data_IF_726428156012
#
_entry.id   IF_726428156012
#
_cell.length_a   1.000
_cell.length_b   1.000
_cell.length_c   1.000
_cell.angle_alpha   90.00
_cell.angle_beta   90.00
_cell.angle_gamma   90.00
#
_symmetry.space_group_name_H-M   'P 1'
#
loop_
_entity.id
_entity.type
_entity.pdbx_description
1 polymer ?
#
# COMPACT_ATOMS: atom_id res chain seq x y z
N UNK A 1 -5.94 -6.08 23.37
CA UNK A 1 -6.44 -7.27 24.23
C UNK A 1 -5.63 -7.80 25.86
N UNK A 2 -5.73 -7.49 26.59
CA UNK A 2 -5.22 -7.30 28.16
C UNK A 2 -5.31 -9.10 28.15
N UNK A 3 -4.03 -9.70 28.84
CA UNK A 3 -3.51 -11.12 29.14
C UNK A 3 -5.12 -11.68 29.37
N UNK A 4 -6.20 -11.64 30.22
CA UNK A 4 -7.05 -12.29 30.54
C UNK A 4 -7.96 -12.39 29.73
N UNK A 5 -7.88 -11.84 27.88
CA UNK A 5 -8.47 -12.06 27.23
C UNK A 5 -9.75 -10.85 26.87
N UNK A 6 -9.42 -10.10 27.83
CA UNK A 6 -10.55 -8.88 27.75
C UNK A 6 -10.57 -7.44 27.11
N UNK A 7 -11.50 -6.67 26.77
CA UNK A 7 -11.00 -5.66 25.86
C UNK A 7 -10.66 -4.26 26.67
N UNK A 8 -9.44 -3.48 26.45
CA UNK A 8 -9.20 -1.86 26.77
C UNK A 8 -9.99 -1.41 27.05
N UNK A 9 -10.21 -0.68 28.58
CA UNK A 9 -11.40 0.53 28.79
C UNK A 9 -10.60 1.95 28.29
N UNK A 10 -11.29 3.29 27.65
CA UNK A 10 -10.80 3.97 27.33
C UNK A 10 -9.36 4.95 28.16
N UNK A 11 -9.56 4.64 28.98
CA UNK A 11 -8.26 5.33 30.03
C UNK A 11 -6.97 4.40 30.31
N UNK A 12 -7.15 3.15 30.25
CA UNK A 12 -6.39 2.51 29.69
C UNK A 12 -5.57 2.00 28.10
N UNK A 13 -5.93 2.29 27.03
CA UNK A 13 -5.77 2.87 25.80
C UNK A 13 -5.11 4.10 25.90
N UNK A 14 -5.64 5.17 26.40
CA UNK A 14 -4.92 6.54 26.43
C UNK A 14 -3.41 6.37 27.00
N UNK A 15 -3.50 5.78 28.30
CA UNK A 15 -1.94 5.23 29.50
C UNK A 15 -1.47 4.89 28.34
N UNK A 16 -1.49 2.99 27.76
CA UNK A 16 -1.15 2.71 26.86
C UNK A 16 -0.01 3.31 25.56
N UNK A 17 -1.01 4.04 25.01
CA UNK A 17 -0.58 5.24 23.99
C UNK A 17 0.70 6.02 24.27
N UNK A 18 0.12 6.67 25.58
CA UNK A 18 1.27 7.83 25.50
C UNK A 18 2.28 7.65 26.76
N UNK A 19 2.37 6.19 27.27
CA UNK A 19 3.54 5.59 27.64
C UNK A 19 4.40 4.81 26.43
N UNK A 20 3.69 4.50 25.74
CA UNK A 20 4.58 4.10 24.23
C UNK A 20 5.01 5.43 23.66
N UNK A 21 4.18 6.02 23.69
CA UNK A 21 4.88 7.37 22.98
C UNK A 21 6.16 8.31 23.26
N UNK A 22 6.07 8.45 24.63
CA UNK A 22 7.36 8.75 25.27
C UNK A 22 8.50 7.74 25.76
N UNK A 23 8.01 6.81 25.94
CA UNK A 23 8.90 5.58 25.72
C UNK A 23 9.88 5.30 24.42
N UNK A 24 9.26 5.43 23.69
CA UNK A 24 9.85 5.67 22.29
C UNK A 24 10.80 6.68 22.26
N UNK A 25 10.50 8.10 22.56
CA UNK A 25 11.01 9.28 22.85
C UNK A 25 12.28 9.08 23.69
N UNK A 26 12.47 8.62 24.96
CA UNK A 26 13.02 8.21 25.82
C UNK A 26 14.43 7.20 25.45
N UNK A 27 13.57 6.26 24.84
CA UNK A 27 15.26 5.05 24.03
C UNK A 27 15.43 5.87 22.93
N UNK A 28 15.20 6.61 21.99
CA UNK A 28 16.15 7.46 21.41
C UNK A 28 16.84 8.60 21.84
N UNK A 29 16.59 9.21 22.85
CA UNK A 29 17.36 10.28 23.52
C UNK A 29 18.48 9.78 23.71
N UNK A 30 18.14 8.15 24.43
CA UNK A 30 19.23 7.39 25.29
C UNK A 30 20.31 6.79 24.46
N UNK A 31 19.82 6.23 23.58
CA UNK A 31 20.33 5.47 22.28
C UNK A 31 21.29 6.55 21.45
N UNK A 32 20.69 7.57 21.09
CA UNK A 32 21.56 8.66 20.44
C UNK A 32 22.60 9.45 21.21
N UNK A 33 22.42 9.66 22.71
CA UNK A 33 23.30 10.61 23.48
C UNK A 33 22.45 11.54 23.62
N UNK A 34 21.27 12.13 23.23
CA UNK A 34 20.48 13.32 23.03
C UNK A 34 20.04 13.83 24.83
N UNK A 35 19.91 15.05 24.80
CA UNK A 35 19.40 15.34 25.86
C UNK A 35 18.15 14.67 26.37
N UNK A 36 17.53 14.09 27.73
CA UNK A 36 16.74 13.24 28.29
C UNK A 36 16.31 14.16 29.76
N UNK A 37 14.93 14.85 30.33
CA UNK A 37 14.78 15.24 31.40
C UNK A 37 13.73 14.63 31.69
N UNK A 38 13.69 13.17 33.01
CA UNK A 38 12.48 12.50 33.39
C UNK A 38 11.70 13.49 33.54
N UNK A 39 11.81 14.12 34.50
CA UNK A 39 10.24 15.51 35.16
C UNK A 39 10.06 15.96 34.04
N UNK A 40 10.30 16.68 33.24
CA UNK A 40 10.10 17.34 32.50
C UNK A 40 8.71 16.52 31.48
N UNK A 41 9.61 15.45 31.28
CA UNK A 41 8.73 13.98 30.05
C UNK A 41 7.52 13.54 30.98
N UNK A 42 7.81 13.18 32.58
CA UNK A 42 6.80 13.11 33.11
C UNK A 42 5.14 14.01 33.16
N UNK A 43 5.98 14.99 33.65
CA UNK A 43 5.17 16.15 33.15
C UNK A 43 3.95 16.35 32.01
N UNK A 44 4.60 16.63 31.05
CA UNK A 44 4.53 16.52 29.71
C UNK A 44 3.67 15.06 29.36
N UNK A 45 3.86 14.33 29.57
CA UNK A 45 2.74 13.15 29.66
C UNK A 45 1.70 13.02 30.32
N UNK A 46 1.67 13.78 31.46
CA UNK A 46 0.46 13.39 32.16
C UNK A 46 -0.73 14.37 31.35
N UNK A 47 0.27 15.99 30.82
CA UNK A 47 -1.02 16.84 30.25
C UNK A 47 -1.45 15.76 28.99
N UNK A 48 -0.62 15.36 28.02
CA UNK A 48 -0.82 14.36 26.72
C UNK A 48 -1.93 13.55 27.08
N UNK A 49 -1.92 12.97 28.02
CA UNK A 49 -2.97 12.02 29.04
C UNK A 49 -4.36 12.52 29.03
N UNK A 50 -4.14 13.79 30.01
CA UNK A 50 -5.27 14.79 30.02
C UNK A 50 -6.13 15.01 29.01
N UNK A 51 -5.36 15.10 27.94
CA UNK A 51 -5.73 16.21 26.51
C UNK A 51 -6.47 14.93 25.91
N UNK A 52 -5.90 13.72 25.05
CA UNK A 52 -6.24 12.59 24.75
C UNK A 52 -7.52 11.90 25.46
N UNK A 53 -7.83 11.81 27.07
CA UNK A 53 -8.88 11.21 27.59
C UNK A 53 -10.14 12.27 27.52
N UNK A 54 -10.08 13.40 27.24
CA UNK A 54 -10.84 14.37 27.18
C UNK A 54 -11.14 14.63 25.90
N UNK A 55 -10.72 13.47 24.61
CA UNK A 55 -11.19 14.07 23.58
C UNK A 55 -10.40 15.16 22.66
N UNK A 56 -9.69 16.29 23.32
CA UNK A 56 -9.01 17.42 22.81
C UNK A 56 -7.82 17.29 21.35
N UNK A 57 -7.63 16.38 21.29
CA UNK A 57 -6.65 15.11 20.24
C UNK A 57 -6.61 13.71 20.28
N UNK A 58 -6.55 12.90 19.19
CA UNK A 58 -6.24 11.41 19.49
C UNK A 58 -5.36 11.28 18.18
N UNK A 59 -4.17 10.10 18.29
CA UNK A 59 -3.34 9.90 17.06
C UNK A 59 -4.41 9.12 16.18
N UNK A 60 -3.66 8.92 14.73
CA UNK A 60 -4.73 8.25 13.88
C UNK A 60 -4.93 6.92 14.81
N UNK A 61 -5.81 6.22 13.98
CA UNK A 61 -6.65 4.89 14.44
C UNK A 61 -5.56 3.80 14.77
N UNK A 62 -4.54 3.58 14.52
CA UNK A 62 -3.99 3.03 13.94
C UNK A 62 -2.77 2.87 15.17
N UNK A 63 -2.42 4.17 15.44
CA UNK A 63 -1.53 4.80 16.92
C UNK A 63 -2.22 4.45 18.46
N UNK A 64 -3.64 4.37 17.97
CA UNK A 64 -4.49 4.13 18.73
C UNK A 64 -4.06 2.41 19.42
N UNK A 65 -4.31 2.08 18.18
CA UNK A 65 -4.47 0.17 18.32
C UNK A 65 -2.83 -0.81 18.71
N UNK A 66 -1.79 0.14 18.26
CA UNK A 66 -0.40 -0.47 17.72
C UNK A 66 0.57 0.43 19.25
N UNK A 67 0.27 1.43 19.60
CA UNK A 67 1.36 2.27 20.34
C UNK A 67 1.59 1.59 21.64
N UNK A 68 2.81 1.32 21.81
CA UNK A 68 3.10 0.81 23.70
C UNK A 68 2.46 -0.54 23.50
N UNK A 69 2.60 -1.37 22.49
CA UNK A 69 2.01 -2.42 22.39
C UNK A 69 3.27 -3.50 22.66
N UNK A 70 3.52 -4.74 23.01
CA UNK A 70 4.78 -5.59 22.16
C UNK A 70 5.18 -5.54 20.69
N UNK A 71 4.10 -5.23 19.68
CA UNK A 71 4.90 -5.34 18.48
C UNK A 71 5.17 -4.06 18.49
N UNK A 72 5.30 -3.22 18.63
CA UNK A 72 5.70 -1.88 18.71
C UNK A 72 6.98 -1.47 19.25
N UNK A 73 6.37 -1.79 20.62
CA UNK A 73 7.78 -1.54 21.99
C UNK A 73 9.29 -2.95 22.02
N UNK A 74 8.65 -4.15 21.39
CA UNK A 74 9.39 -5.32 21.78
C UNK A 74 9.66 -5.88 20.33
N UNK A 75 9.03 -5.96 19.32
CA UNK A 75 9.45 -6.26 17.82
C UNK A 75 9.87 -5.22 17.23
N UNK A 76 9.73 -3.59 18.04
CA UNK A 76 10.23 -2.90 16.89
C UNK A 76 9.50 -2.70 15.22
N UNK A 77 8.34 -2.82 15.16
CA UNK A 77 7.62 -2.92 14.10
C UNK A 77 7.29 -1.48 13.76
N UNK A 78 7.69 -0.53 13.28
CA UNK A 78 7.68 0.83 13.20
C UNK A 78 6.82 0.88 12.37
N UNK A 79 6.34 0.16 11.08
CA UNK A 79 5.29 -0.22 10.26
C UNK A 79 4.11 -0.07 10.50
N UNK A 80 3.95 -0.90 12.02
CA UNK A 80 2.48 -1.00 12.30
C UNK A 80 1.85 0.07 12.78
N UNK A 81 2.86 1.78 13.02
CA UNK A 81 2.51 2.95 13.40
C UNK A 81 2.22 3.48 11.87
N UNK A 82 2.47 3.21 10.59
CA UNK A 82 2.19 3.80 9.75
C UNK A 82 1.59 3.48 8.91
N UNK A 83 0.25 4.37 8.66
CA UNK A 83 -1.23 4.31 8.22
C UNK A 83 -0.98 3.91 6.62
N UNK A 84 -0.55 5.12 6.31
CA UNK A 84 -0.05 5.38 4.43
C UNK A 84 1.14 5.44 4.41
N UNK A 85 1.66 5.30 2.51
CA UNK A 85 2.43 5.65 2.05
C UNK A 85 2.39 6.14 0.10
N UNK A 86 3.57 6.30 -0.27
CA UNK A 86 3.79 6.50 -0.96
C UNK A 86 4.32 5.80 -2.16
N UNK A 87 4.49 5.14 -3.36
CA UNK A 87 6.07 4.92 -3.82
C UNK A 87 6.11 4.82 -5.45
N UNK A 88 6.65 5.39 -5.74
CA UNK A 88 6.91 5.74 -7.49
C UNK A 88 7.66 4.80 -8.29
N UNK A 89 6.95 4.67 -9.77
CA UNK A 89 7.52 3.49 -10.33
C UNK A 89 8.25 3.94 -11.23
N UNK A 90 8.41 5.29 -11.24
CA UNK A 90 9.71 5.32 -11.34
C UNK A 90 10.49 4.99 -10.93
N UNK A 91 11.00 4.28 -9.89
CA UNK A 91 11.99 3.30 -8.95
C UNK A 91 12.04 1.85 -9.99
N UNK A 92 11.09 1.74 -10.49
CA UNK A 92 11.12 -0.08 -11.36
C UNK A 92 12.58 -0.38 -11.57
N UNK A 93 13.12 -1.07 -10.54
CA UNK A 93 14.25 -1.75 -11.33
C UNK A 93 14.92 -2.83 -12.39
N UNK A 94 15.32 -2.25 -13.27
CA UNK A 94 15.82 -3.31 -14.64
C UNK A 94 15.85 -4.94 -14.06
N UNK A 95 16.73 -4.76 -13.04
CA UNK A 95 17.20 -6.30 -12.62
C UNK A 95 16.35 -7.31 -11.60
N UNK A 96 15.52 -6.27 -11.21
CA UNK A 96 14.45 -7.00 -10.00
C UNK A 96 13.17 -5.94 -10.32
N UNK A 97 12.52 -5.95 -11.13
CA UNK A 97 11.27 -5.20 -11.45
C UNK A 97 10.33 -5.09 -10.64
N UNK A 98 9.97 -6.69 -10.61
CA UNK A 98 9.07 -7.62 -9.13
C UNK A 98 9.08 -6.53 -7.82
N UNK A 99 10.21 -6.30 -7.33
CA UNK A 99 10.39 -5.82 -6.09
C UNK A 99 9.95 -4.55 -6.00
N UNK A 100 9.46 -3.31 -6.25
CA UNK A 100 8.33 -2.47 -6.06
C UNK A 100 6.95 -3.28 -6.01
N UNK A 101 6.12 -3.76 -6.97
CA UNK A 101 4.94 -4.20 -6.43
C UNK A 101 4.95 -5.17 -5.21
N UNK A 102 6.29 -6.36 -4.78
CA UNK A 102 6.40 -7.28 -3.91
C UNK A 102 6.56 -5.75 -2.47
N UNK A 103 7.02 -4.55 -2.58
CA UNK A 103 6.67 -3.67 -1.55
C UNK A 103 5.60 -2.82 -1.43
N UNK A 104 4.91 -2.79 -2.30
CA UNK A 104 3.60 -2.78 -2.62
C UNK A 104 2.48 -3.20 -1.58
N UNK A 105 2.75 -4.97 -2.40
CA UNK A 105 1.86 -6.41 -1.10
C UNK A 105 2.45 -6.07 0.50
N UNK A 106 3.44 -6.05 0.13
CA UNK A 106 4.28 -6.16 1.97
C UNK A 106 3.36 -4.58 2.93
N UNK A 107 3.37 -3.50 2.34
CA UNK A 107 2.53 -2.50 2.90
C UNK A 107 1.20 -2.72 2.93
N UNK A 108 0.60 -3.35 2.15
CA UNK A 108 -0.65 -3.39 1.72
C UNK A 108 -1.05 -4.36 2.84
N UNK A 109 -0.06 -5.61 2.84
CA UNK A 109 -0.67 -6.95 4.14
C UNK A 109 0.22 -6.43 5.68
N UNK A 110 0.84 -5.42 5.35
CA UNK A 110 0.78 -4.44 7.35
C UNK A 110 -0.24 -3.68 7.21
N UNK A 111 -1.57 -3.68 6.53
CA UNK A 111 -2.18 -2.88 6.59
C UNK A 111 -2.26 -0.93 6.63
N UNK A 112 -1.17 -0.96 5.29
CA UNK A 112 -0.58 0.04 5.08
C UNK A 112 -1.26 0.61 3.80
N UNK A 113 -2.53 1.71 3.91
CA UNK A 113 -2.74 2.12 2.39
C UNK A 113 -1.33 2.65 1.75
N UNK A 114 -1.31 2.53 0.08
CA UNK A 114 -0.35 2.41 -0.53
C UNK A 114 -0.65 3.73 -1.90
N UNK A 115 -0.86 4.72 -2.10
CA UNK A 115 -0.36 5.37 -3.63
C UNK A 115 0.45 5.26 -4.49
N UNK A 116 0.80 4.88 -5.53
CA UNK A 116 1.41 4.60 -6.45
C UNK A 116 1.01 5.62 -7.81
N UNK A 117 2.07 6.35 -8.21
CA UNK A 117 2.23 6.15 -10.07
C UNK A 117 2.55 5.71 -11.05
N UNK A 118 2.41 5.91 -11.74
CA UNK A 118 2.12 5.14 -13.56
C UNK A 118 3.31 5.49 -14.39
N UNK A 119 4.91 6.73 -13.83
CA UNK A 119 5.35 6.91 -14.33
C UNK A 119 6.53 5.82 -14.84
N UNK A 120 6.99 4.77 -14.48
CA UNK A 120 7.16 3.35 -14.63
C UNK A 120 7.24 2.83 -16.02
N UNK A 121 6.06 3.75 -16.71
CA UNK A 121 5.33 3.34 -18.48
C UNK A 121 6.47 3.95 -19.04
N UNK A 122 7.05 4.72 -18.81
CA UNK A 122 7.66 5.74 -19.47
C UNK A 122 9.36 4.81 -19.62
N UNK A 123 10.02 4.00 -19.03
CA UNK A 123 10.82 3.21 -18.92
C UNK A 123 10.83 1.75 -19.95
N UNK A 124 9.49 1.78 -20.32
CA UNK A 124 9.31 0.58 -21.69
C UNK A 124 10.06 -0.95 -21.46
N UNK A 125 9.37 -0.94 -19.84
CA UNK A 125 9.93 -2.37 -19.60
C UNK A 125 9.26 -3.37 -20.89
N UNK A 126 9.47 -4.41 -21.45
CA UNK A 126 8.65 -5.46 -22.03
C UNK A 126 8.22 -6.75 -20.93
N UNK A 127 7.14 -6.93 -21.94
CA UNK A 127 6.53 -7.92 -20.99
C UNK A 127 6.79 -9.45 -21.82
N UNK A 128 7.33 -10.54 -21.41
CA UNK A 128 8.17 -11.35 -21.90
C UNK A 128 7.50 -12.62 -21.38
N UNK A 129 7.25 -13.75 -22.22
CA UNK A 129 6.57 -15.14 -21.42
C UNK A 129 8.17 -15.69 -20.98
N UNK A 130 7.98 -16.60 -19.77
CA UNK A 130 9.03 -17.33 -19.56
C UNK A 130 9.37 -18.73 -20.12
N UNK A 131 10.57 -18.78 -20.54
CA UNK A 131 11.20 -19.80 -21.53
C UNK A 131 11.49 -21.02 -20.76
N UNK A 132 12.30 -20.89 -19.52
CA UNK A 132 13.31 -21.06 -19.18
C UNK A 132 12.67 -22.57 -18.23
N UNK A 133 13.46 -23.72 -17.44
CA UNK A 133 12.33 -24.62 -17.04
C UNK A 133 11.96 -24.36 -16.02
N UNK A 134 10.93 -25.11 -15.38
CA UNK A 134 9.98 -24.87 -14.58
C UNK A 134 11.37 -24.98 -12.96
N UNK A 135 10.70 -24.52 -12.07
CA UNK A 135 11.11 -24.06 -11.05
C UNK A 135 10.32 -23.87 -9.69
N UNK A 136 9.90 -24.57 -8.95
CA UNK A 136 8.95 -25.05 -8.05
C UNK A 136 9.14 -24.27 -6.44
N UNK A 137 8.66 -23.40 -6.57
CA UNK A 137 8.98 -22.52 -5.12
C UNK A 137 8.18 -22.96 -3.40
N UNK A 138 8.50 -23.49 -3.13
CA UNK A 138 7.76 -23.61 -1.60
C UNK A 138 7.57 -22.11 -1.11
N UNK A 139 5.77 -22.09 -1.03
CA UNK A 139 6.12 -20.71 -0.05
C UNK A 139 5.79 -20.99 1.08
N UNK A 140 6.88 -20.15 2.38
CA UNK A 140 6.72 -20.54 3.34
C UNK A 140 5.54 -19.49 4.37
N UNK A 141 5.03 -20.28 5.33
CA UNK A 141 3.77 -19.39 6.10
C UNK A 141 4.34 -18.04 6.72
N UNK A 142 3.87 -17.02 5.89
CA UNK A 142 5.03 -16.00 6.32
C UNK A 142 3.95 -15.06 5.42
N UNK A 143 4.25 -13.55 6.13
CA UNK A 143 4.17 -12.96 4.99
C UNK A 143 5.56 -12.32 3.55
N UNK A 144 6.31 -12.42 4.07
CA UNK A 144 7.20 -12.41 3.67
C UNK A 144 7.44 -13.56 2.72
N UNK A 145 6.95 -14.93 2.51
CA UNK A 145 7.10 -15.69 1.68
C UNK A 145 6.04 -15.49 0.38
N UNK A 146 4.72 -14.65 0.97
CA UNK A 146 3.63 -14.64 -0.39
C UNK A 146 4.68 -13.47 -1.10
N UNK A 147 4.46 -12.34 -0.32
CA UNK A 147 5.27 -11.23 -0.87
C UNK A 147 6.60 -11.81 -2.23
N UNK A 148 7.68 -12.63 -1.36
CA UNK A 148 8.60 -13.28 -2.52
C UNK A 148 8.06 -14.18 -3.48
N UNK A 149 7.11 -14.74 -3.68
CA UNK A 149 6.01 -15.76 -4.68
C UNK A 149 6.15 -14.93 -5.37
N UNK A 150 4.96 -13.84 -5.17
CA UNK A 150 4.64 -12.34 -6.34
C UNK A 150 5.70 -11.59 -6.62
N UNK A 151 6.76 -11.46 -5.94
CA UNK A 151 8.15 -11.19 -6.90
C UNK A 151 8.53 -11.67 -7.74
N UNK A 152 8.73 -13.10 -7.51
CA UNK A 152 9.31 -14.22 -8.43
C UNK A 152 8.48 -14.23 -9.82
N UNK A 153 7.08 -14.72 -9.83
CA UNK A 153 6.44 -14.46 -10.67
C UNK A 153 6.21 -13.24 -11.48
N UNK A 154 6.52 -11.76 -11.06
CA UNK A 154 6.48 -10.78 -11.78
C UNK A 154 7.63 -11.13 -12.64
N UNK A 155 8.66 -10.99 -12.02
CA UNK A 155 10.25 -11.38 -12.47
C UNK A 155 10.52 -11.99 -13.37
N UNK A 156 9.90 -13.44 -13.46
CA UNK A 156 9.14 -14.61 -14.59
C UNK A 156 8.85 -13.47 -16.01
N UNK A 157 8.19 -12.42 -15.23
CA UNK A 157 7.20 -11.84 -16.91
C UNK A 157 7.76 -10.54 -17.51
N UNK A 158 8.67 -9.75 -16.04
CA UNK A 158 9.23 -8.66 -16.24
C UNK A 158 11.21 -8.31 -17.06
N UNK A 159 11.50 -10.06 -16.91
CA UNK A 159 12.94 -10.18 -17.16
C UNK A 159 13.08 -11.38 -18.68
N UNK A 160 13.52 -10.79 -18.99
CA UNK A 160 13.80 -11.85 -20.04
C UNK A 160 14.48 -13.33 -19.57
N UNK A 161 14.22 -14.38 -20.55
CA UNK A 161 14.95 -15.61 -20.12
C UNK A 161 14.83 -16.42 -18.55
N UNK A 162 13.90 -16.02 -18.45
CA UNK A 162 13.44 -16.38 -16.58
C UNK A 162 12.57 -17.77 -16.77
N UNK A 163 12.66 -18.58 -15.31
CA UNK A 163 12.27 -19.79 -15.46
C UNK A 163 10.53 -19.91 -15.18
N UNK A 164 9.90 -20.43 -15.84
CA UNK A 164 8.47 -20.79 -15.53
C UNK A 164 8.30 -20.61 -14.05
N UNK A 165 7.98 -20.17 -12.97
CA UNK A 165 7.41 -20.12 -11.63
C UNK A 165 6.14 -20.91 -11.31
N UNK A 166 6.49 -21.63 -10.74
CA UNK A 166 5.38 -22.67 -10.45
C UNK A 166 5.51 -22.78 -8.51
N UNK A 167 4.20 -23.09 -7.71
CA UNK A 167 4.00 -22.27 -6.22
C UNK A 167 3.60 -23.67 -5.66
N UNK A 168 4.52 -23.83 -4.59
CA UNK A 168 4.10 -24.92 -3.53
C UNK A 168 3.32 -24.21 -2.09
N UNK A 169 2.01 -24.42 -2.13
CA UNK A 169 1.02 -23.82 -1.12
C UNK A 169 0.60 -24.36 0.10
N UNK A 170 1.66 -25.78 0.08
CA UNK A 170 1.26 -26.95 1.31
C UNK A 170 1.37 -26.13 2.46
N UNK A 171 2.77 -25.22 2.88
CA UNK A 171 3.14 -25.14 4.07
C UNK A 171 2.24 -23.80 4.84
N UNK A 172 1.43 -23.22 3.83
CA UNK A 172 0.84 -22.32 3.98
C UNK A 172 -0.59 -22.42 5.32
N UNK A 173 -1.05 -21.83 6.31
CA UNK A 173 -1.96 -22.43 7.29
C UNK A 173 -3.41 -22.09 6.83
N UNK A 174 -3.95 -23.40 6.80
CA UNK A 174 -5.25 -23.50 6.92
C UNK A 174 -6.11 -21.67 6.43
N UNK A 175 -7.12 -21.54 5.87
CA UNK A 175 -8.82 -20.93 6.73
C UNK A 175 -8.82 -21.14 8.10
N UNK A 176 -9.16 -19.76 8.68
CA UNK A 176 -9.17 -20.25 9.78
C UNK A 176 -8.23 -20.10 11.27
N UNK A 177 -7.44 -20.40 10.62
CA UNK A 177 -5.77 -20.35 11.42
C UNK A 177 -5.32 -19.47 12.19
N UNK A 178 -5.45 -18.94 13.69
CA UNK A 178 -4.91 -17.89 14.10
C UNK A 178 -3.93 -17.00 13.72
N UNK A 179 -3.49 -15.53 13.30
CA UNK A 179 -2.48 -15.00 12.80
C UNK A 179 -1.80 -14.38 14.07
N UNK A 180 -0.61 -14.64 14.40
CA UNK A 180 0.04 -13.79 15.47
C UNK A 180 0.79 -12.03 14.77
N UNK A 181 0.23 -11.42 16.24
CA UNK A 181 0.80 -9.75 15.42
C UNK A 181 -0.40 -8.94 15.84
N UNK A 182 -0.46 -8.77 13.69
CA UNK A 182 -2.06 -8.31 13.83
C UNK A 182 -3.36 -8.97 14.17
N UNK A 183 -3.74 -9.57 14.83
CA UNK A 183 -4.45 -10.66 14.90
C UNK A 183 -5.40 -10.77 14.10
N UNK A 184 -7.03 -11.18 14.20
CA UNK A 184 -7.42 -11.87 13.20
C UNK A 184 -7.11 -13.43 13.24
N UNK A 185 -7.96 -14.13 11.82
CA UNK A 185 -7.87 -15.50 11.17
C UNK A 185 -7.10 -15.47 9.81
N UNK A 186 -6.75 -16.26 9.65
CA UNK A 186 -5.69 -16.53 8.43
C UNK A 186 -7.26 -16.67 7.14
N UNK A 187 -6.84 -16.44 5.84
CA UNK A 187 -7.93 -16.65 5.23
C UNK A 187 -7.73 -18.62 4.12
N UNK A 188 -6.58 -18.85 4.61
CA UNK A 188 -5.75 -19.84 3.59
C UNK A 188 -5.44 -19.65 2.43
N UNK A 189 -4.46 -20.82 1.49
CA UNK A 189 -4.03 -20.13 0.52
C UNK A 189 -4.50 -19.50 -0.81
N UNK A 190 -5.72 -19.65 -0.76
CA UNK A 190 -6.76 -19.60 -1.73
C UNK A 190 -6.90 -18.22 -2.44
N UNK A 191 -6.47 -17.32 -1.53
CA UNK A 191 -6.08 -15.86 -2.46
C UNK A 191 -5.30 -15.47 -3.18
N UNK A 192 -4.05 -15.76 -2.88
CA UNK A 192 -2.89 -16.32 -3.37
C UNK A 192 -2.84 -17.07 -4.53
N UNK A 193 -3.37 -17.99 -4.44
CA UNK A 193 -3.73 -18.46 -5.81
C UNK A 193 -4.47 -18.30 -6.48
N UNK A 194 -5.64 -17.33 -6.22
CA UNK A 194 -5.94 -16.43 -7.33
C UNK A 194 -5.25 -15.06 -7.85
N UNK A 195 -4.43 -14.79 -6.92
CA UNK A 195 -3.39 -13.70 -6.95
C UNK A 195 -2.35 -14.20 -8.38
N UNK A 196 -1.53 -14.92 -7.94
CA UNK A 196 -1.15 -15.68 -8.91
C UNK A 196 -1.56 -16.37 -10.63
N UNK A 197 -2.66 -17.12 -10.41
CA UNK A 197 -3.23 -16.93 -11.68
C UNK A 197 -4.07 -16.26 -12.46
N UNK A 198 -4.61 -14.83 -11.40
CA UNK A 198 -5.19 -13.84 -12.03
C UNK A 198 -4.10 -12.44 -12.75
N UNK A 199 -2.27 -12.73 -12.15
CA UNK A 199 -1.61 -12.19 -12.83
C UNK A 199 -0.51 -12.86 -14.09
N UNK A 200 -1.01 -14.27 -14.06
CA UNK A 200 -0.79 -15.20 -15.03
C UNK A 200 -1.30 -14.88 -16.78
N UNK A 201 -3.21 -14.69 -16.13
CA UNK A 201 -3.89 -14.41 -17.13
C UNK A 201 -3.82 -13.09 -17.47
N UNK A 202 -3.69 -11.96 -16.73
CA UNK A 202 -3.82 -10.68 -17.06
C UNK A 202 -2.24 -9.76 -17.56
N UNK A 203 -1.33 -10.29 -17.22
CA UNK A 203 0.05 -9.76 -17.76
C UNK A 203 0.69 -11.09 -18.60
N UNK A 204 0.43 -12.44 -18.48
CA UNK A 204 0.91 -13.62 -19.19
C UNK A 204 0.74 -13.11 -20.36
N UNK A 205 -0.77 -13.09 -20.87
CA UNK A 205 -1.54 -12.79 -22.15
C UNK A 205 -0.91 -11.82 -22.76
N UNK A 206 0.00 -10.65 -22.27
CA UNK A 206 0.33 -9.31 -22.93
C UNK A 206 1.93 -9.88 -22.78
N UNK A 207 2.09 -10.85 -23.13
CA UNK A 207 3.77 -11.23 -24.06
C UNK A 207 4.13 -10.43 -25.41
N UNK A 208 4.81 -10.05 -25.32
CA UNK A 208 5.79 -8.98 -26.48
C UNK A 208 4.67 -7.31 -26.28
N UNK A 209 4.09 -7.05 -25.37
CA UNK A 209 3.60 -5.87 -24.94
C UNK A 209 4.87 -5.41 -23.85
N UNK A 210 4.54 -3.83 -23.94
CA UNK A 210 5.00 -2.84 -23.03
C UNK A 210 4.18 -3.13 -21.20
N UNK A 211 4.96 -2.64 -20.63
CA UNK A 211 4.78 -2.49 -18.89
C UNK A 211 3.88 -1.20 -19.36
N UNK A 212 2.83 -0.99 -19.49
CA UNK A 212 1.75 0.27 -19.54
C UNK A 212 1.57 0.77 -18.71
N UNK A 213 0.80 2.10 -18.18
CA UNK A 213 -0.21 2.19 -17.32
C UNK A 213 -0.74 1.26 -17.02
N UNK A 214 -1.90 0.76 -17.73
CA UNK A 214 -2.87 -0.29 -17.35
C UNK A 214 -2.29 -1.35 -17.06
N UNK A 215 -1.12 -2.14 -17.15
CA UNK A 215 -0.30 -3.36 -16.34
C UNK A 215 -0.09 -2.68 -15.15
N UNK A 216 0.86 -1.81 -15.02
CA UNK A 216 0.89 -0.97 -13.68
C UNK A 216 -0.04 -1.08 -12.30
N UNK A 217 -1.40 -0.34 -13.13
CA UNK A 217 -1.99 -0.56 -12.04
C UNK A 217 -2.70 -2.26 -12.05
N UNK A 218 -2.67 -3.01 -12.80
CA UNK A 218 -3.40 -3.97 -12.36
C UNK A 218 -3.11 -4.95 -12.20
N UNK A 219 -1.47 -5.10 -12.45
CA UNK A 219 -0.61 -5.81 -11.17
C UNK A 219 -0.90 -5.00 -9.52
N UNK A 220 -1.15 -3.73 -9.67
CA UNK A 220 -1.15 -3.61 -8.17
C UNK A 220 -2.27 -3.86 -7.74
N UNK A 221 -3.25 -3.15 -7.96
CA UNK A 221 -5.12 -3.77 -8.00
C UNK A 221 -5.62 -5.63 -7.58
N UNK A 222 -4.69 -6.15 -8.62
CA UNK A 222 -4.58 -7.91 -8.26
C UNK A 222 -4.46 -7.57 -6.82
N UNK A 223 -2.82 -7.65 -6.77
CA UNK A 223 -2.28 -7.49 -5.10
C UNK A 223 -3.22 -7.04 -3.97
N UNK A 224 -3.93 -5.50 -4.06
CA UNK A 224 -4.68 -4.81 -3.60
C UNK A 224 -6.01 -6.52 -3.17
N UNK A 225 -6.86 -7.10 -4.06
CA UNK A 225 -8.05 -7.46 -3.75
C UNK A 225 -7.22 -9.02 -3.46
N UNK A 226 -6.14 -9.46 -3.35
CA UNK A 226 -5.95 -10.57 -2.59
C UNK A 226 -5.52 -9.97 -1.01
N UNK A 227 -5.11 -8.69 -0.84
CA UNK A 227 -4.81 -8.52 0.32
C UNK A 227 -6.02 -8.48 1.01
N UNK A 228 -6.70 -8.01 0.64
CA UNK A 228 -8.46 -7.62 1.40
C UNK A 228 -8.90 -8.77 1.68
N UNK A 229 -9.18 -10.09 0.31
CA UNK A 229 -9.97 -11.34 0.50
C UNK A 229 -8.54 -12.45 1.35
N UNK A 230 -7.48 -11.77 1.67
CA UNK A 230 -6.83 -12.37 2.67
C UNK A 230 -6.99 -11.93 4.76
N UNK A 231 -8.27 -11.17 4.61
CA UNK A 231 -8.49 -11.04 6.01
C UNK A 231 -7.77 -9.77 6.75
N UNK A 232 -7.23 -9.12 6.32
CA UNK A 232 -6.16 -8.13 6.64
C UNK A 232 -6.72 -6.69 6.00
N UNK A 233 -7.40 -5.76 7.10
CA UNK A 233 -7.95 -4.81 6.48
C UNK A 233 -8.07 -4.26 5.78
N UNK A 234 -9.03 -3.47 4.54
CA UNK A 234 -9.78 -2.85 3.78
C UNK A 234 -8.27 -2.41 2.99
N UNK A 235 -7.85 -2.82 1.95
CA UNK A 235 -6.46 -2.30 1.79
C UNK A 235 -7.12 -1.14 0.64
N UNK A 236 -6.24 0.07 0.23
CA UNK A 236 -7.01 1.26 -0.26
C UNK A 236 -5.27 1.55 -0.45
N UNK A 237 -6.19 2.02 -1.97
CA UNK A 237 -4.76 2.33 -3.74
C UNK A 237 -5.37 3.48 -3.63
N UNK A 238 -4.16 4.39 -4.47
CA UNK A 238 -4.51 5.19 -5.62
C UNK A 238 -3.83 4.92 -6.39
N UNK A 239 -4.13 5.42 -7.84
CA UNK A 239 -3.42 4.92 -8.25
C UNK A 239 -3.35 6.61 -8.99
N UNK A 240 -1.79 7.40 -9.27
CA UNK A 240 -1.74 8.36 -10.24
C UNK A 240 -1.08 8.41 -11.72
N UNK A 241 -2.12 8.67 -12.76
CA UNK A 241 -1.47 8.54 -14.46
C UNK A 241 -1.34 9.85 -14.60
N UNK A 242 -0.70 10.28 -16.03
CA UNK A 242 -0.37 11.04 -16.53
C UNK A 242 -2.04 12.09 -17.06
N UNK A 243 -1.82 13.24 -16.88
CA UNK A 243 -2.72 13.63 -17.74
C UNK A 243 -2.71 13.51 -19.38
N UNK A 244 -4.03 12.85 -19.81
CA UNK A 244 -4.04 12.93 -21.34
C UNK A 244 -3.39 11.39 -21.74
N UNK A 245 -3.14 10.65 -20.55
CA UNK A 245 -3.37 8.99 -20.95
C UNK A 245 -4.97 8.22 -20.90
N UNK A 246 -4.80 7.91 -22.07
CA UNK A 246 -6.48 7.71 -22.35
C UNK A 246 -6.82 6.38 -21.96
N UNK A 247 -5.86 5.41 -21.89
CA UNK A 247 -5.79 4.04 -21.44
C UNK A 247 -6.14 4.09 -20.19
N UNK A 248 -5.22 5.04 -19.07
CA UNK A 248 -5.22 5.47 -17.59
C UNK A 248 -6.70 5.80 -17.35
N UNK A 249 -7.26 6.54 -18.09
CA UNK A 249 -8.63 7.24 -17.87
C UNK A 249 -9.71 6.64 -17.68
N UNK A 250 -9.45 5.21 -18.53
CA UNK A 250 -10.79 4.16 -18.77
C UNK A 250 -10.67 2.98 -17.86
N UNK A 251 -9.37 3.07 -16.65
CA UNK A 251 -9.12 1.59 -16.65
C UNK A 251 -10.66 1.16 -15.73
N UNK A 252 -11.50 2.21 -15.20
CA UNK A 252 -12.97 2.25 -14.58
C UNK A 252 -14.14 2.25 -15.31
N UNK A 253 -13.94 2.41 -16.88
CA UNK A 253 -14.71 2.40 -17.61
C UNK A 253 -15.14 1.09 -18.24
N UNK A 254 -16.22 0.20 -17.79
CA UNK A 254 -16.69 -1.23 -18.20
C UNK A 254 -16.92 -1.42 -19.36
N UNK A 255 -17.28 -0.27 -20.29
CA UNK A 255 -17.31 -0.14 -21.83
C UNK A 255 -16.23 -0.65 -22.54
N UNK A 256 -14.82 -0.08 -21.99
CA UNK A 256 -13.62 -0.11 -22.34
C UNK A 256 -12.34 -1.57 -21.65
N UNK A 257 -13.20 -1.94 -20.14
CA UNK A 257 -12.21 -2.72 -19.98
C UNK A 257 -13.35 -3.44 -18.91
N UNK A 258 -14.26 -4.50 -19.74
CA UNK A 258 -15.26 -5.13 -19.09
C UNK A 258 -14.90 -6.10 -17.88
N UNK A 259 -13.99 -6.70 -18.14
CA UNK A 259 -13.14 -7.56 -17.05
C UNK A 259 -12.65 -6.96 -15.76
N UNK A 260 -11.92 -6.03 -15.90
CA UNK A 260 -11.52 -5.29 -14.89
C UNK A 260 -13.03 -4.63 -14.13
N UNK A 261 -13.91 -4.06 -14.51
CA UNK A 261 -15.23 -3.52 -13.90
C UNK A 261 -16.14 -4.72 -13.50
N UNK A 262 -15.93 -6.26 -13.69
CA UNK A 262 -17.00 -6.45 -13.71
C UNK A 262 -17.21 -6.90 -12.36
N UNK A 263 -18.76 -7.13 -12.21
CA UNK A 263 -19.49 -7.57 -10.59
C UNK A 263 -20.01 -8.72 -10.83
N UNK A 264 -19.63 -9.76 -11.72
CA UNK A 264 -19.59 -11.13 -11.82
C UNK A 264 -19.26 -11.66 -10.22
N UNK A 265 -19.71 -12.50 -9.55
CA UNK A 265 -19.39 -13.23 -7.66
C UNK A 265 -18.17 -14.04 -8.74
N UNK A 266 -18.68 -14.83 -9.27
CA UNK A 266 -17.70 -16.06 -9.81
C UNK A 266 -16.22 -15.40 -10.55
N UNK A 267 -16.49 -14.21 -11.29
CA UNK A 267 -15.26 -13.47 -12.22
C UNK A 267 -15.40 -12.20 -11.82
N UNK A 268 -15.14 -11.37 -10.26
CA UNK A 268 -15.11 -10.34 -10.09
C UNK A 268 -14.08 -9.65 -10.95
N UNK A 269 -14.18 -8.31 -11.05
CA UNK A 269 -13.24 -7.40 -11.63
C UNK A 269 -12.63 -6.95 -10.21
N UNK A 270 -11.40 -6.21 -10.93
CA UNK A 270 -10.17 -5.72 -9.69
C UNK A 270 -10.02 -3.97 -9.99
N UNK A 271 -10.77 -3.32 -10.87
CA UNK A 271 -11.15 -2.24 -10.59
C UNK A 271 -11.13 -1.29 -9.84
N UNK A 272 -11.90 -1.76 -8.59
CA UNK A 272 -12.61 -1.10 -7.88
C UNK A 272 -11.65 -0.81 -6.31
N UNK A 273 -10.06 -1.69 -6.64
CA UNK A 273 -9.39 -1.80 -5.81
C UNK A 273 -8.60 0.13 -5.78
N UNK A 274 -8.78 0.87 -6.08
CA UNK A 274 -7.93 1.81 -6.54
C UNK A 274 -8.55 2.87 -6.53
N UNK A 275 -8.78 3.99 -6.16
CA UNK A 275 -9.39 5.39 -6.56
C UNK A 275 -8.31 5.80 -7.89
N UNK A 276 -8.73 6.61 -9.12
CA UNK A 276 -7.39 6.88 -10.10
C UNK A 276 -7.83 8.41 -10.30
N UNK A 277 -6.55 9.17 -9.68
CA UNK A 277 -6.87 10.53 -10.20
C UNK A 277 -5.17 10.41 -11.19
N UNK A 278 -5.33 11.68 -11.76
CA UNK A 278 -4.32 12.50 -12.92
C UNK A 278 -3.78 13.69 -12.35
N UNK A 279 -2.14 13.18 -12.65
CA UNK A 279 -1.50 14.43 -12.40
C UNK A 279 -1.49 15.65 -13.20
N UNK A 280 -2.67 16.88 -12.48
CA UNK A 280 -2.85 17.67 -13.11
C UNK A 280 -1.82 19.06 -12.78
N UNK A 281 -2.27 20.53 -13.55
CA UNK A 281 -1.48 21.37 -13.59
C UNK A 281 -2.23 23.02 -13.60
N UNK A 282 -1.98 23.71 -13.37
CA UNK A 282 -3.20 24.91 -13.42
C UNK A 282 -3.13 25.14 -14.40
N UNK A 283 -4.21 25.33 -15.53
CA UNK A 283 -5.15 25.19 -16.51
C UNK A 283 -5.15 24.25 -17.23
N UNK A 284 -5.03 22.78 -17.14
CA UNK A 284 -5.45 21.54 -17.55
C UNK A 284 -6.79 21.85 -17.32
N UNK A 285 -7.53 21.13 -19.09
CA UNK A 285 -8.66 21.34 -19.49
C UNK A 285 -9.61 20.29 -18.65
N UNK A 286 -10.07 20.84 -17.71
CA UNK A 286 -10.99 20.42 -16.69
C UNK A 286 -12.17 19.31 -17.31
N UNK A 287 -12.66 20.14 -18.35
CA UNK A 287 -14.30 20.02 -19.26
C UNK A 287 -14.19 18.86 -19.71
N UNK A 288 -13.31 18.34 -20.07
CA UNK A 288 -12.99 17.09 -20.72
C UNK A 288 -12.93 15.61 -19.49
N UNK A 289 -13.17 16.35 -18.15
CA UNK A 289 -13.73 14.53 -17.22
C UNK A 289 -14.11 14.79 -16.90
N UNK A 290 -15.22 15.97 -17.03
CA UNK A 290 -16.57 16.18 -16.17
C UNK A 290 -17.84 15.04 -16.52
N UNK A 291 -17.96 14.47 -17.49
CA UNK A 291 -19.14 13.67 -18.04
C UNK A 291 -18.59 12.23 -16.80
N UNK A 292 -17.20 11.87 -17.03
CA UNK A 292 -16.91 10.57 -16.15
C UNK A 292 -17.25 11.12 -14.92
N UNK A 293 -16.52 12.15 -14.36
CA UNK A 293 -16.65 12.56 -12.41
C UNK A 293 -18.20 12.35 -12.58
N UNK A 294 -19.10 13.02 -13.13
CA UNK A 294 -20.35 12.65 -13.14
C UNK A 294 -20.76 11.33 -13.05
N UNK A 295 -20.11 10.45 -13.78
CA UNK A 295 -20.95 8.56 -14.31
C UNK A 295 -20.12 8.55 -13.11
N UNK A 296 -19.02 8.37 -12.44
CA UNK A 296 -18.47 7.24 -11.28
C UNK A 296 -17.82 7.78 -9.90
N UNK A 297 -17.40 9.71 -10.36
CA UNK A 297 -16.27 10.12 -9.21
C UNK A 297 -15.10 10.38 -9.79
N UNK A 298 -14.92 9.96 -10.83
CA UNK A 298 -13.49 10.07 -10.93
C UNK A 298 -13.32 10.59 -12.69
N UNK A 299 -11.69 10.76 -13.28
CA UNK A 299 -10.55 10.85 -11.93
C UNK A 299 -10.44 11.82 -11.08
N UNK A 300 -10.23 11.60 -9.89
CA UNK A 300 -9.26 12.81 -8.88
C UNK A 300 -8.41 13.72 -9.88
N UNK A 301 -8.09 15.14 -9.18
CA UNK A 301 -7.01 15.91 -9.58
C UNK A 301 -5.87 16.17 -8.56
N UNK A 302 -4.34 15.42 -8.56
CA UNK A 302 -3.77 15.80 -8.22
C UNK A 302 -2.39 16.99 -8.59
N UNK A 303 -1.85 18.33 -8.27
CA UNK A 303 -1.19 18.97 -8.77
C UNK A 303 0.19 18.88 -8.16
N UNK A 304 0.94 18.21 -8.44
CA UNK A 304 2.33 17.91 -8.71
C UNK A 304 3.27 19.23 -8.30
N UNK A 305 2.82 19.68 -9.09
CA UNK A 305 3.58 21.01 -9.31
C UNK A 305 3.56 21.86 -8.24
N UNK A 306 2.24 21.92 -7.25
CA UNK A 306 1.67 23.02 -6.42
C UNK A 306 2.63 22.30 -5.17
N UNK A 307 2.28 20.84 -5.21
CA UNK A 307 2.87 19.75 -4.08
C UNK A 307 4.66 20.53 -3.93
N UNK A 308 5.24 20.36 -5.39
CA UNK A 308 6.51 20.61 -5.26
C UNK A 308 7.07 22.25 -4.30
N UNK A 309 6.67 22.69 -5.18
CA UNK A 309 6.77 24.52 -5.15
C UNK A 309 6.42 24.63 -3.75
N UNK A 310 5.41 24.78 -3.03
CA UNK A 310 4.83 25.32 -1.72
C UNK A 310 4.89 24.40 -0.72
N UNK A 311 5.08 24.69 0.53
CA UNK A 311 4.90 24.68 1.81
C UNK A 311 3.68 24.91 1.85
N UNK A 312 3.01 25.60 2.65
CA UNK A 312 1.86 26.80 2.79
C UNK A 312 1.77 27.74 1.55
N UNK A 313 0.79 27.72 0.74
CA UNK A 313 0.38 28.34 -0.37
C UNK A 313 0.46 29.87 -0.04
N UNK A 314 0.38 30.40 1.17
CA UNK A 314 0.48 32.16 1.33
C UNK A 314 2.31 32.20 1.46
N UNK A 315 2.55 31.24 1.57
CA UNK A 315 4.51 31.93 1.61
C UNK A 315 4.97 31.70 -0.05
N UNK A 316 6.04 32.75 0.01
CA UNK A 316 6.71 32.02 -1.43
C UNK A 316 6.98 30.46 -1.88
N UNK A 317 7.00 30.22 -2.95
CA UNK A 317 7.62 28.73 -3.44
C UNK A 317 8.84 28.77 -3.07
N UNK A 318 9.48 27.72 -2.44
CA UNK A 318 10.35 27.38 -1.96
C UNK A 318 10.96 25.90 -2.43
N UNK A 319 10.19 25.28 -3.09
CA UNK A 319 10.57 24.69 -3.89
C UNK A 319 11.01 22.90 -2.41
N UNK A 320 10.96 23.02 -1.71
CA UNK A 320 11.64 22.01 -0.59
C UNK A 320 11.14 20.79 -0.55
N UNK A 321 9.50 20.23 -1.35
CA UNK A 321 9.15 19.42 -1.96
C UNK A 321 9.19 18.81 -3.02
N UNK A 322 11.08 19.42 -3.58
CA UNK A 322 10.56 19.28 -5.14
C UNK A 322 11.00 17.23 -5.39
N UNK A 323 11.13 16.21 -4.34
CA UNK A 323 11.22 15.28 -4.46
C UNK A 323 9.82 14.55 -4.57
N UNK A 324 8.33 15.08 -4.13
CA UNK A 324 7.18 14.30 -4.47
C UNK A 324 6.96 13.86 -5.61
N UNK A 325 6.45 12.38 -5.91
CA UNK A 325 5.64 11.90 -6.59
C UNK A 325 4.60 11.54 -7.09
N UNK A 326 3.88 11.80 -6.14
CA UNK A 326 2.47 11.50 -5.56
C UNK A 326 1.66 11.50 -4.49
N UNK A 327 0.90 10.95 -3.85
CA UNK A 327 0.22 11.20 -2.58
C UNK A 327 0.17 9.77 -1.70
N UNK A 328 -0.62 9.66 -0.53
CA UNK A 328 -0.95 8.44 -0.19
C UNK A 328 -2.57 8.56 -0.73
N UNK A 329 -3.32 7.32 -0.59
CA UNK A 329 -4.55 7.07 -0.96
C UNK A 329 -5.16 7.97 -0.23
N UNK A 330 -5.19 8.89 0.61
CA UNK A 330 -6.80 10.11 0.97
C UNK A 330 -5.68 11.69 0.18
N UNK A 331 -4.77 11.59 -0.10
CA UNK A 331 -4.62 12.62 -0.77
C UNK A 331 -4.02 13.86 0.30
N UNK A 332 -3.97 13.67 0.99
CA UNK A 332 -3.35 14.71 2.13
C UNK A 332 -2.15 14.85 2.46
N UNK A 333 -0.94 13.80 2.43
CA UNK A 333 0.28 13.62 2.80
C UNK A 333 1.26 13.52 1.06
N UNK A 334 1.76 14.22 0.74
CA UNK A 334 2.67 14.48 -0.55
C UNK A 334 3.90 13.71 -0.37
#
# INVERSE_FOLDING_TARGET
>A
MKEDGTKERWHEVCRRVIEGMYSVQKNWAKENRLPWNDYKAQKSAQEAFQRMFELKWTPPGRGMWAFGTPMTMEKRNSAALQNCAMVSTKDLDKNDPGALFAWTMDALMLGVGVGFDTVGQDKNFQIYAPTEPVVKYEIPDTREGWVESVRLLLNSFLRPNQNIQEFDYSLIRPLGAPIKGFGGVASGPEPLIKLHNSIRKVIGTRTGETLDSRAIVDIVNLIGTCVVAGNVRRSATLALGASGDDSFINLKNPDVFPERNSFDPENPGWAWMSNNSISATVGTNYEQYVDRIVDNGEPGFIWLDVARNYGRLKDAPDGKDYRVMGFNPCAEQP
#
